data_IF_816111931463
#
_entry.id   IF_816111931463
#
_cell.length_a   1.000
_cell.length_b   1.000
_cell.length_c   1.000
_cell.angle_alpha   90.00
_cell.angle_beta   90.00
_cell.angle_gamma   90.00
#
_symmetry.space_group_name_H-M   'P 1'
#
loop_
_entity.id
_entity.type
_entity.pdbx_description
1 polymer ?
#
# COMPACT_ATOMS: atom_id res chain seq x y z
N UNK A 1 6.02 -18.82 18.35
CA UNK A 1 6.91 -17.85 17.20
C UNK A 1 5.55 -17.77 16.55
N UNK A 2 5.21 -16.21 16.33
CA UNK A 2 3.97 -15.98 15.86
C UNK A 2 4.44 -16.51 14.57
N UNK A 3 3.79 -17.80 13.34
CA UNK A 3 3.58 -17.21 11.94
C UNK A 3 3.02 -15.78 11.78
N UNK A 4 3.67 -15.10 11.80
CA UNK A 4 3.09 -13.48 10.72
C UNK A 4 2.94 -14.26 9.36
N UNK A 5 1.54 -14.85 9.26
CA UNK A 5 0.89 -15.34 8.01
C UNK A 5 0.45 -13.67 7.00
N UNK A 6 1.73 -13.36 5.76
CA UNK A 6 1.62 -12.31 5.44
C UNK A 6 0.51 -12.59 4.26
N UNK A 7 -0.47 -11.35 4.76
CA UNK A 7 -2.04 -11.84 3.25
C UNK A 7 -1.19 -11.46 2.11
N UNK A 8 -1.65 -12.67 1.46
CA UNK A 8 -1.40 -12.17 0.16
C UNK A 8 -2.58 -11.85 -0.79
N UNK A 9 -2.40 -10.41 -1.16
CA UNK A 9 -3.38 -10.06 -2.34
C UNK A 9 -2.98 -10.66 -3.92
N UNK A 10 -4.00 -10.63 -4.60
CA UNK A 10 -3.13 -10.66 -5.94
C UNK A 10 -1.73 -11.44 -6.07
N UNK A 11 -1.44 -12.32 -5.26
CA UNK A 11 -0.14 -12.93 -5.50
C UNK A 11 0.83 -12.02 -5.13
N UNK A 12 0.90 -11.37 -4.46
CA UNK A 12 1.61 -10.00 -4.06
C UNK A 12 1.71 -9.89 -2.23
N UNK A 13 2.82 -10.19 -0.92
CA UNK A 13 2.70 -9.69 -0.05
C UNK A 13 2.09 -8.63 0.13
N UNK A 14 1.03 -8.71 1.18
CA UNK A 14 0.14 -7.41 1.84
C UNK A 14 0.59 -8.17 3.35
N UNK A 15 0.93 -6.55 3.80
CA UNK A 15 1.26 -6.80 5.28
C UNK A 15 0.47 -5.81 5.77
N UNK A 16 -0.12 -5.78 7.00
CA UNK A 16 -0.86 -4.75 7.49
C UNK A 16 -0.26 -4.91 8.95
N UNK A 17 -0.07 -3.38 9.18
CA UNK A 17 0.74 -2.62 10.45
C UNK A 17 -0.53 -1.42 11.23
N UNK A 18 -1.51 -1.95 11.59
CA UNK A 18 -2.08 -1.46 12.38
C UNK A 18 -2.89 -0.20 11.15
N UNK A 19 -2.87 1.20 11.25
CA UNK A 19 -3.44 1.96 10.25
C UNK A 19 -3.22 1.81 9.25
N UNK A 20 -1.33 1.08 8.93
CA UNK A 20 -1.18 1.41 7.75
C UNK A 20 -0.60 -0.08 7.24
N UNK A 21 -1.06 -0.03 6.01
CA UNK A 21 -1.06 -1.61 4.83
C UNK A 21 0.26 -1.26 3.98
N UNK A 22 0.79 -1.72 4.07
CA UNK A 22 2.01 -2.14 2.62
C UNK A 22 1.53 -3.39 2.10
N UNK A 23 2.01 -3.36 0.22
CA UNK A 23 0.97 -3.98 -0.86
C UNK A 23 2.67 -4.02 -1.91
N UNK A 24 2.97 -5.17 -1.85
CA UNK A 24 3.67 -5.43 -2.65
C UNK A 24 4.83 -5.87 -2.13
N UNK A 25 5.78 -6.88 -3.21
CA UNK A 25 6.84 -7.57 -3.18
C UNK A 25 8.77 -6.89 -3.16
N UNK A 26 9.14 -7.83 -2.38
CA UNK A 26 10.75 -6.99 -1.90
C UNK A 26 11.54 -7.01 -2.85
N UNK A 27 10.71 -8.18 -4.21
CA UNK A 27 11.37 -8.91 -5.23
C UNK A 27 11.17 -7.68 -6.14
N UNK A 28 9.79 -6.72 -6.21
CA UNK A 28 9.67 -5.34 -6.92
C UNK A 28 10.77 -4.42 -6.82
N UNK A 29 10.84 -3.55 -7.81
CA UNK A 29 11.15 -2.00 -7.82
C UNK A 29 10.57 -1.08 -6.91
N UNK A 30 9.22 -1.42 -6.35
CA UNK A 30 8.49 -0.47 -6.17
C UNK A 30 7.22 -1.44 -5.25
N UNK A 31 6.71 -1.04 -4.27
CA UNK A 31 5.72 -1.28 -3.01
C UNK A 31 4.86 -0.35 -2.68
N UNK A 32 3.40 -0.15 -2.06
CA UNK A 32 2.29 0.72 -1.98
C UNK A 32 2.14 0.50 -0.67
N UNK A 33 1.78 1.95 0.21
CA UNK A 33 1.85 2.18 1.60
C UNK A 33 0.38 2.56 1.52
N UNK A 34 -0.49 2.27 2.17
CA UNK A 34 -1.67 2.56 2.18
C UNK A 34 -2.18 2.94 3.94
N UNK A 35 -1.94 4.73 4.19
CA UNK A 35 -2.17 4.87 5.90
C UNK A 35 -3.38 5.33 6.00
N UNK A 36 -4.36 4.61 6.62
CA UNK A 36 -5.43 5.33 7.24
C UNK A 36 -5.23 5.97 8.06
N UNK A 37 -5.70 7.50 7.62
CA UNK A 37 -5.71 8.92 8.65
C UNK A 37 -6.89 8.81 9.19
N UNK A 38 -8.14 7.98 8.60
CA UNK A 38 -9.47 8.56 9.56
C UNK A 38 -10.26 7.08 9.19
N UNK A 39 -10.70 6.40 10.28
CA UNK A 39 -11.79 5.71 10.15
C UNK A 39 -12.52 6.12 10.80
N UNK A 40 -14.13 5.21 10.24
CA UNK A 40 -15.41 5.38 11.14
C UNK A 40 -15.57 4.14 11.49
N UNK A 41 -15.87 3.87 12.36
CA UNK A 41 -17.01 2.48 13.18
C UNK A 41 -18.25 3.01 12.77
N UNK A 42 -18.97 2.23 11.33
CA UNK A 42 -20.05 2.18 11.05
C UNK A 42 -20.63 1.01 11.52
N UNK A 43 -21.18 0.74 12.78
CA UNK A 43 -21.79 -0.65 13.43
C UNK A 43 -21.04 -1.64 13.87
N UNK A 44 -20.31 -2.44 12.79
CA UNK A 44 -20.07 -3.64 13.05
C UNK A 44 -18.95 -3.27 11.93
N UNK A 45 -18.89 -2.57 11.11
CA UNK A 45 -17.42 -2.53 9.89
C UNK A 45 -16.79 -1.00 10.33
N UNK A 46 -15.38 -1.03 10.97
CA UNK A 46 -14.47 -0.15 10.86
C UNK A 46 -14.16 0.17 8.86
N UNK A 47 -15.20 1.07 8.42
CA UNK A 47 -15.00 1.81 7.52
C UNK A 47 -13.53 2.71 7.45
N UNK A 48 -12.87 3.28 6.76
CA UNK A 48 -11.82 4.00 5.86
C UNK A 48 -12.10 5.15 5.39
N UNK A 49 -12.11 6.47 6.00
CA UNK A 49 -12.54 7.13 5.51
C UNK A 49 -11.78 7.94 4.49
N UNK A 50 -10.71 7.90 5.24
CA UNK A 50 -9.38 8.76 4.80
C UNK A 50 -8.32 8.00 4.41
N UNK A 51 -7.68 7.77 3.11
CA UNK A 51 -6.26 6.87 3.42
C UNK A 51 -5.70 7.22 2.25
N UNK A 52 -4.38 8.11 2.64
CA UNK A 52 -3.19 8.48 1.64
C UNK A 52 -2.39 7.17 1.48
N UNK A 53 -2.28 6.52 -0.38
CA UNK A 53 -1.91 6.03 -0.75
C UNK A 53 -0.03 6.89 -1.05
N UNK A 54 0.87 5.73 -0.83
CA UNK A 54 2.10 6.26 -0.81
C UNK A 54 2.44 5.21 -1.80
N UNK A 55 3.02 5.51 -3.16
CA UNK A 55 4.17 4.24 -3.67
C UNK A 55 5.42 4.55 -3.64
N UNK A 56 6.09 3.47 -3.11
CA UNK A 56 7.37 4.02 -2.58
C UNK A 56 8.05 2.52 -3.76
N UNK A 57 9.26 3.53 -3.97
CA UNK A 57 10.44 2.46 -4.49
C UNK A 57 11.43 2.02 -3.54
N UNK A 58 11.65 0.69 -3.91
CA UNK A 58 12.21 -0.58 -2.51
C UNK A 58 13.82 0.13 -3.52
N UNK A 59 14.36 0.71 -4.25
CA UNK A 59 15.65 1.02 -4.27
C UNK A 59 16.37 1.67 -3.44
N UNK A 60 17.22 0.70 -3.19
CA UNK A 60 18.14 1.07 -1.49
C UNK A 60 19.48 2.27 -1.95
N UNK A 61 18.96 2.41 -3.02
CA UNK A 61 20.16 3.60 -3.26
C UNK A 61 19.37 4.76 -3.10
N UNK A 62 18.59 4.83 -3.29
CA UNK A 62 17.61 6.32 -3.12
C UNK A 62 17.63 6.92 -1.71
N UNK A 63 17.49 8.24 -1.15
CA UNK A 63 16.74 8.13 0.02
C UNK A 63 15.50 7.88 0.37
N UNK A 64 15.39 8.34 1.73
CA UNK A 64 14.28 7.81 1.65
C UNK A 64 12.53 8.84 1.36
N UNK A 65 13.36 10.30 0.90
CA UNK A 65 12.15 11.51 0.44
C UNK A 65 12.25 10.70 -1.23
N UNK A 66 13.12 10.18 -2.30
CA UNK A 66 13.03 10.19 -3.02
C UNK A 66 12.40 8.93 -3.43
N UNK A 67 12.37 7.88 -2.75
CA UNK A 67 11.63 6.85 -2.32
C UNK A 67 10.10 7.02 -2.82
N UNK A 68 9.40 8.04 -2.68
CA UNK A 68 7.86 8.04 -2.66
C UNK A 68 8.23 8.48 -3.81
N UNK A 69 7.33 7.68 -5.26
CA UNK A 69 7.15 7.99 -6.49
C UNK A 69 6.17 8.85 -6.50
N UNK A 70 5.23 8.34 -5.56
CA UNK A 70 3.73 9.07 -6.21
C UNK A 70 3.09 9.12 -4.22
N UNK A 71 2.44 10.05 -4.40
CA UNK A 71 1.53 10.10 -3.34
C UNK A 71 -0.14 10.88 -3.18
N UNK A 72 -1.04 9.86 -3.26
CA UNK A 72 -2.51 10.35 -3.17
C UNK A 72 -3.65 10.12 -1.96
N UNK A 73 -4.07 11.22 -1.81
CA UNK A 73 -5.18 11.08 -0.77
C UNK A 73 -6.59 10.23 -1.56
N UNK A 74 -7.24 9.39 -0.77
CA UNK A 74 -8.48 8.80 -1.39
C UNK A 74 -9.61 8.76 -0.33
N UNK A 75 -10.83 9.20 -0.72
CA UNK A 75 -11.90 8.51 0.31
C UNK A 75 -11.91 7.19 -0.12
N UNK A 76 -12.26 6.09 1.25
CA UNK A 76 -12.45 4.80 1.15
C UNK A 76 -11.12 3.97 1.21
N UNK A 77 -11.15 3.50 1.77
CA UNK A 77 -9.92 2.02 1.80
C UNK A 77 -9.92 0.97 0.45
N UNK A 78 -10.76 0.70 -0.01
CA UNK A 78 -11.01 -0.47 -1.81
C UNK A 78 -10.80 0.85 -2.65
N UNK A 79 -11.04 1.85 -2.81
CA UNK A 79 -10.50 2.92 -4.07
C UNK A 79 -9.45 3.23 -3.43
N UNK A 80 -8.65 3.30 -2.20
CA UNK A 80 -7.40 3.43 -2.28
C UNK A 80 -6.33 2.13 -2.62
N UNK A 81 -7.13 0.86 -2.34
CA UNK A 81 -6.14 -0.31 -2.78
C UNK A 81 -6.13 -0.60 -4.53
N UNK A 82 -7.65 -0.36 -5.06
CA UNK A 82 -7.49 -0.72 -6.33
C UNK A 82 -6.50 0.41 -7.03
N UNK A 83 -6.64 1.60 -6.70
CA UNK A 83 -5.47 3.13 -7.27
C UNK A 83 -4.27 2.57 -6.89
N UNK A 84 -3.97 2.05 -5.54
CA UNK A 84 -2.59 1.32 -5.26
C UNK A 84 -1.94 0.16 -6.34
N UNK A 85 -2.73 -0.83 -6.24
CA UNK A 85 -2.25 -1.87 -7.25
C UNK A 85 -2.01 -1.26 -8.43
N UNK A 86 -2.68 -0.41 -9.09
CA UNK A 86 -3.04 -0.08 -10.72
C UNK A 86 -1.62 0.53 -10.59
N UNK A 87 -1.22 1.56 -9.61
CA UNK A 87 0.19 2.91 -9.37
C UNK A 87 1.55 1.09 -9.81
N UNK A 88 1.11 0.26 -8.66
CA UNK A 88 1.94 -1.02 -8.62
C UNK A 88 2.76 -1.58 -9.90
N UNK A 89 1.47 -2.09 -10.57
CA UNK A 89 1.42 -2.75 -11.59
C UNK A 89 1.67 -1.97 -12.92
N UNK A 90 1.60 -0.45 -12.94
CA UNK A 90 1.81 0.12 -14.08
C UNK A 90 3.23 0.45 -13.80
N UNK A 91 3.79 0.98 -12.94
CA UNK A 91 5.47 0.88 -12.76
C UNK A 91 5.83 -0.34 -13.03
N UNK A 92 6.14 -1.55 -12.15
CA UNK A 92 6.26 -2.31 -12.92
C UNK A 92 6.52 -3.24 -14.23
N UNK A 93 5.48 -2.67 -14.97
CA UNK A 93 5.39 -2.55 -16.84
C UNK A 93 6.00 -1.61 -17.26
N UNK A 94 6.33 -0.75 -16.40
CA UNK A 94 7.19 0.42 -17.17
C UNK A 94 8.55 0.23 -16.94
N UNK A 95 9.31 -0.56 -16.27
CA UNK A 95 10.67 -1.32 -15.88
C UNK A 95 11.17 -2.31 -16.28
N UNK A 96 9.89 -3.12 -16.84
CA UNK A 96 10.36 -4.34 -17.33
C UNK A 96 10.37 -4.19 -18.64
#
# INVERSE_FOLDING_TARGET
MAEEKFLEYKGKPLVRSGDTIYYGDINDAYVVVLTVKQSEKLKDITLAKDVTIQLLATDDTLPPKDRIVKKSEKQGLFTALDLGATWLERQLKKEA
#
